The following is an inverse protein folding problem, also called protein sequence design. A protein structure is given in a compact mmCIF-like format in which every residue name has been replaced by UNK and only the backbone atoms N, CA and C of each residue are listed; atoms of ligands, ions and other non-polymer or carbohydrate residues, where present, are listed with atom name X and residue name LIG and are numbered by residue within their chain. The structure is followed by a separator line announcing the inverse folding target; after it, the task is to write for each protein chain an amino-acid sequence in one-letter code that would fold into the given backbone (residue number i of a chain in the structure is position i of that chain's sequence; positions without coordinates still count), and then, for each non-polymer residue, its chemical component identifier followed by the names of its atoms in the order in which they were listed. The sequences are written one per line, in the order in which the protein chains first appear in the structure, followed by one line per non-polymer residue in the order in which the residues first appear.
data_IF_625195169866
#
_entry.id   IF_625195169866
#
_cell.length_a   1.000
_cell.length_b   1.000
_cell.length_c   1.000
_cell.angle_alpha   90.00
_cell.angle_beta   90.00
_cell.angle_gamma   90.00
#
_symmetry.space_group_name_H-M   'P 1'
#
loop_
_entity.id
_entity.type
_entity.pdbx_description
1 polymer ?
#
# COMPACT_ATOMS: atom_id res chain seq x y z
N UNK A 1 2.55 35.93 -51.45
CA UNK A 1 2.06 37.95 -52.00
C UNK A 1 1.41 38.20 -50.83
N UNK A 2 1.60 39.46 -49.90
CA UNK A 2 1.11 40.00 -49.14
C UNK A 2 1.98 39.91 -47.62
N UNK A 3 2.41 40.06 -46.42
CA UNK A 3 2.75 41.96 -46.70
C UNK A 3 3.13 41.83 -45.04
N UNK A 4 4.44 42.59 -44.87
CA UNK A 4 5.07 43.91 -44.11
C UNK A 4 5.11 43.70 -42.54
N UNK A 5 5.58 43.79 -41.17
CA UNK A 5 6.87 45.08 -41.32
C UNK A 5 7.64 44.67 -40.12
N UNK A 6 8.72 45.83 -40.38
CA UNK A 6 9.94 45.84 -39.59
C UNK A 6 9.75 46.32 -38.32
N UNK A 7 10.76 45.69 -37.38
CA UNK A 7 12.08 46.69 -36.64
C UNK A 7 12.88 46.00 -35.78
N UNK A 8 14.26 46.10 -36.49
CA UNK A 8 15.34 46.75 -36.94
C UNK A 8 16.09 47.20 -34.89
N UNK A 9 17.30 46.92 -35.40
CA UNK A 9 18.18 47.32 -34.42
C UNK A 9 19.38 46.44 -34.23
N UNK A 10 20.48 46.18 -35.20
CA UNK A 10 21.77 46.35 -35.19
C UNK A 10 21.96 46.44 -33.09
N UNK A 11 23.91 46.21 -32.78
CA UNK A 11 25.07 45.49 -34.36
C UNK A 11 25.87 45.63 -33.01
N UNK A 12 26.89 44.18 -32.70
CA UNK A 12 27.84 44.30 -32.66
C UNK A 12 28.44 42.89 -32.39
N UNK A 13 29.75 42.82 -33.10
CA UNK A 13 31.06 41.87 -32.64
C UNK A 13 31.79 41.83 -33.55
N UNK A 14 33.31 42.03 -33.13
CA UNK A 14 34.17 41.22 -31.99
C UNK A 14 35.55 42.19 -32.15
N UNK A 15 35.97 42.53 -30.50
CA UNK A 15 37.87 42.61 -30.97
C UNK A 15 38.06 42.30 -29.12
N UNK A 16 39.59 42.51 -29.16
CA UNK A 16 40.22 41.13 -28.87
C UNK A 16 40.70 41.43 -27.29
N UNK A 17 41.67 39.92 -27.03
CA UNK A 17 42.23 39.94 -25.52
C UNK A 17 43.03 40.75 -25.17
N UNK A 18 43.97 41.41 -24.10
CA UNK A 18 45.22 40.60 -23.83
C UNK A 18 45.17 40.07 -22.34
N UNK A 19 46.27 39.07 -22.64
CA UNK A 19 46.76 37.86 -21.37
C UNK A 19 47.57 39.13 -20.69
N UNK A 20 48.64 38.39 -19.54
CA UNK A 20 49.33 38.48 -18.43
C UNK A 20 48.63 39.46 -17.49
N UNK A 21 48.61 39.14 -16.13
CA UNK A 21 49.66 38.58 -15.19
C UNK A 21 49.00 37.97 -13.95
N UNK A 22 49.98 36.89 -13.37
CA UNK A 22 49.58 35.71 -12.26
C UNK A 22 50.61 35.81 -11.25
N UNK A 23 49.80 35.32 -10.18
CA UNK A 23 49.87 34.96 -9.01
C UNK A 23 50.43 36.47 -7.76
N UNK A 24 49.51 36.10 -6.96
CA UNK A 24 49.78 36.35 -5.33
C UNK A 24 48.56 36.01 -4.62
N UNK A 25 48.27 34.60 -3.98
CA UNK A 25 48.37 34.32 -2.68
C UNK A 25 47.26 34.58 -1.82
N UNK A 26 46.58 34.22 -0.75
CA UNK A 26 45.86 33.88 0.33
C UNK A 26 44.63 33.81 0.73
N UNK A 27 43.79 32.79 1.15
CA UNK A 27 42.55 32.37 1.62
C UNK A 27 42.42 31.45 2.02
N UNK A 28 42.47 31.41 3.66
CA UNK A 28 42.77 30.00 4.59
C UNK A 28 40.90 29.53 4.28
N UNK A 29 40.88 28.53 3.81
CA UNK A 29 39.50 27.54 5.14
C UNK A 29 39.79 26.79 5.46
N UNK A 30 39.50 26.87 6.64
CA UNK A 30 39.53 25.85 7.68
C UNK A 30 38.24 24.87 8.01
N UNK A 31 38.04 23.86 8.08
CA UNK A 31 37.70 22.72 8.83
C UNK A 31 36.33 22.82 8.43
N UNK A 32 35.62 21.85 7.88
CA UNK A 32 34.51 20.73 8.26
C UNK A 32 35.47 19.25 8.10
N UNK A 33 35.06 19.07 9.00
CA UNK A 33 35.58 17.67 9.61
C UNK A 33 34.40 16.48 8.79
N UNK A 34 34.58 16.00 7.92
CA UNK A 34 34.30 14.72 7.06
C UNK A 34 34.42 13.83 8.53
N UNK A 35 33.11 12.77 9.27
CA UNK A 35 33.76 11.62 9.68
C UNK A 35 33.90 11.04 8.61
N UNK A 36 35.37 10.25 8.34
CA UNK A 36 35.45 9.65 7.90
C UNK A 36 35.27 8.14 8.15
N UNK A 37 34.55 7.88 8.08
CA UNK A 37 34.01 6.60 8.70
C UNK A 37 35.39 5.42 8.23
N UNK A 38 36.29 5.00 9.50
CA UNK A 38 37.51 4.32 9.21
C UNK A 38 37.05 3.09 8.48
N UNK A 39 37.63 2.56 7.91
CA UNK A 39 37.47 1.38 6.57
C UNK A 39 37.37 0.20 7.31
N UNK A 40 36.08 -0.50 7.23
CA UNK A 40 36.05 -1.72 8.01
C UNK A 40 37.35 -2.85 7.46
N UNK A 41 37.82 -3.49 8.50
CA UNK A 41 38.91 -4.25 8.77
C UNK A 41 39.36 -4.94 9.30
N UNK A 42 40.12 -5.96 9.13
CA UNK A 42 40.81 -6.70 10.27
C UNK A 42 42.36 -6.36 10.69
N UNK A 43 42.24 -6.36 11.74
CA UNK A 43 44.13 -5.81 11.97
C UNK A 43 44.88 -7.10 12.50
N UNK A 44 46.20 -6.38 11.06
CA UNK A 44 47.24 -7.43 11.41
C UNK A 44 48.43 -6.87 12.17
N UNK A 45 48.71 -7.21 13.20
CA UNK A 45 49.44 -6.67 14.10
C UNK A 45 50.96 -7.07 13.70
N UNK A 46 51.92 -6.18 13.76
CA UNK A 46 53.14 -6.58 13.83
C UNK A 46 54.15 -6.38 15.20
N UNK A 47 55.14 -7.41 15.08
CA UNK A 47 56.01 -7.37 16.30
C UNK A 47 56.84 -5.63 16.62
N UNK A 48 56.70 -4.99 16.33
CA UNK A 48 56.89 -3.23 16.18
C UNK A 48 56.10 -2.81 16.88
N UNK A 49 54.31 -3.67 17.22
CA UNK A 49 53.92 -2.70 17.59
C UNK A 49 52.89 -2.16 16.88
N UNK A 50 53.02 -1.76 15.33
CA UNK A 50 52.15 -1.46 13.99
C UNK A 50 51.25 -2.56 14.23
N UNK A 51 50.33 -1.86 13.13
CA UNK A 51 49.60 -2.35 12.42
C UNK A 51 49.03 -1.95 11.10
N UNK A 52 48.65 -3.32 10.01
CA UNK A 52 48.03 -3.36 8.60
C UNK A 52 46.44 -3.42 9.38
N UNK A 53 45.62 -3.03 8.59
CA UNK A 53 44.33 -2.87 8.26
C UNK A 53 44.26 -3.54 7.10
N UNK A 54 43.60 -4.86 6.76
CA UNK A 54 43.54 -5.94 6.11
C UNK A 54 42.00 -6.44 5.82
N UNK A 55 41.22 -6.84 4.70
CA UNK A 55 40.43 -7.06 4.30
C UNK A 55 40.32 -8.69 4.46
N UNK A 56 41.71 -9.41 4.20
CA UNK A 56 41.93 -10.70 4.53
C UNK A 56 43.34 -10.87 4.73
N UNK A 57 43.68 -12.03 4.90
CA UNK A 57 45.22 -12.37 4.67
C UNK A 57 45.28 -13.68 4.62
N UNK A 58 46.48 -14.49 4.39
CA UNK A 58 46.60 -16.07 3.68
C UNK A 58 48.56 -16.13 3.52
N UNK A 59 48.39 -17.70 4.52
CA UNK A 59 49.84 -18.00 5.68
C UNK A 59 50.72 -18.74 3.65
N UNK A 60 51.19 -18.15 3.12
CA UNK A 60 52.18 -19.39 1.81
C UNK A 60 53.54 -19.35 2.84
N UNK A 61 53.73 -20.56 3.25
CA UNK A 61 55.16 -20.62 4.17
C UNK A 61 55.27 -19.73 4.71
N UNK A 62 56.44 -18.95 4.52
CA UNK A 62 57.37 -18.01 5.10
C UNK A 62 57.07 -16.90 5.19
N UNK A 63 56.25 -16.92 3.85
CA UNK A 63 55.36 -15.86 4.08
C UNK A 63 53.91 -15.45 4.53
N UNK A 64 53.14 -14.08 4.37
CA UNK A 64 51.90 -13.68 4.55
C UNK A 64 51.31 -12.98 3.72
N UNK A 65 50.52 -13.35 2.77
CA UNK A 65 49.92 -12.39 1.59
C UNK A 65 48.60 -11.78 2.18
N UNK A 66 48.42 -10.39 2.40
CA UNK A 66 47.44 -9.87 2.78
C UNK A 66 46.51 -8.79 1.73
N UNK A 67 45.34 -8.70 1.77
CA UNK A 67 44.96 -7.83 0.79
C UNK A 67 45.19 -6.36 1.91
N UNK A 68 45.52 -4.97 1.43
CA UNK A 68 45.79 -4.16 2.53
C UNK A 68 44.56 -3.18 1.96
N UNK A 69 43.38 -2.85 2.98
CA UNK A 69 42.46 -1.80 2.97
C UNK A 69 42.58 -0.90 2.66
N UNK A 70 43.96 0.05 2.99
CA UNK A 70 44.48 1.44 2.84
C UNK A 70 44.73 1.67 1.22
N UNK A 71 45.85 0.24 0.56
CA UNK A 71 46.29 0.73 -0.36
C UNK A 71 45.38 -0.28 -1.63
N UNK A 72 44.51 -1.03 -1.08
CA UNK A 72 43.23 -0.97 -2.11
C UNK A 72 44.20 -2.29 -2.97
N UNK A 73 45.60 -3.12 -2.27
CA UNK A 73 46.39 -3.64 -2.92
C UNK A 73 46.87 -4.83 -2.38
N UNK A 74 47.00 -6.09 -3.15
CA UNK A 74 47.81 -7.61 -2.36
C UNK A 74 49.23 -7.32 -1.91
N UNK A 75 49.64 -7.63 -0.91
CA UNK A 75 51.10 -7.45 -0.40
C UNK A 75 51.58 -8.56 0.46
N UNK A 76 52.72 -8.83 0.42
CA UNK A 76 53.51 -9.58 1.20
C UNK A 76 54.56 -9.39 2.25
N UNK A 77 54.84 -9.90 3.45
CA UNK A 77 55.64 -10.17 4.23
C UNK A 77 55.56 -11.16 5.09
N UNK A 78 57.24 -11.04 5.16
CA UNK A 78 57.75 -12.49 6.16
C UNK A 78 56.77 -12.91 7.32
N UNK A 79 56.18 -13.81 7.32
CA UNK A 79 55.54 -14.31 8.39
C UNK A 79 56.12 -14.35 10.15
N UNK A 80 57.70 -13.80 10.27
CA UNK A 80 58.40 -14.00 11.24
C UNK A 80 57.84 -12.03 11.85
N UNK A 81 57.92 -11.27 10.90
CA UNK A 81 57.30 -9.89 11.37
C UNK A 81 55.98 -9.67 12.24
N UNK A 82 54.93 -10.93 11.99
CA UNK A 82 53.74 -11.08 12.74
C UNK A 82 53.66 -11.16 13.82
N UNK A 83 53.21 -10.54 14.77
CA UNK A 83 52.54 -10.90 16.19
C UNK A 83 51.75 -11.58 15.99
N UNK A 84 51.49 -13.10 16.08
CA UNK A 84 50.03 -13.94 15.82
C UNK A 84 49.55 -13.83 17.15
N UNK A 85 50.25 -13.75 18.40
CA UNK A 85 49.13 -13.79 19.61
C UNK A 85 48.92 -12.55 19.69
N UNK A 86 48.97 -10.99 19.38
CA UNK A 86 48.57 -10.06 19.34
C UNK A 86 47.33 -9.86 17.91
N UNK A 87 47.65 -10.23 17.40
CA UNK A 87 46.69 -10.69 15.82
C UNK A 87 45.13 -11.39 16.40
N UNK A 88 45.82 -12.49 17.07
CA UNK A 88 44.76 -13.35 17.34
C UNK A 88 43.93 -13.12 18.68
N UNK A 89 44.43 -11.86 19.38
CA UNK A 89 43.57 -11.78 20.28
C UNK A 89 43.03 -10.00 19.91
N UNK A 90 43.27 -9.26 18.67
CA UNK A 90 42.31 -8.50 17.93
C UNK A 90 41.70 -8.58 17.31
N UNK A 91 41.93 -9.97 16.61
CA UNK A 91 40.72 -10.61 16.30
C UNK A 91 39.22 -10.95 16.82
N UNK A 92 39.77 -11.56 18.47
CA UNK A 92 39.31 -12.15 19.23
C UNK A 92 37.83 -10.74 20.16
N UNK A 93 38.60 -9.83 20.15
CA UNK A 93 37.97 -8.81 20.68
C UNK A 93 37.31 -7.71 19.46
N UNK A 94 37.27 -7.89 18.07
CA UNK A 94 36.43 -7.43 16.84
C UNK A 94 35.66 -8.24 16.78
N UNK A 95 35.25 -9.74 17.13
CA UNK A 95 34.52 -10.76 16.96
C UNK A 95 33.40 -10.55 18.10
N UNK A 96 33.71 -10.42 19.30
CA UNK A 96 32.90 -10.02 20.84
C UNK A 96 32.23 -9.28 20.74
N UNK A 97 33.25 -8.15 19.90
CA UNK A 97 32.21 -6.41 19.48
C UNK A 97 30.94 -6.63 18.64
N UNK A 98 31.29 -7.23 17.38
CA UNK A 98 30.31 -7.68 16.43
C UNK A 98 29.07 -8.87 17.04
N UNK A 99 29.76 -9.49 17.80
CA UNK A 99 28.56 -10.00 18.25
C UNK A 99 27.88 -9.70 19.37
N UNK A 100 28.18 -8.86 19.89
CA UNK A 100 27.61 -7.58 21.05
C UNK A 100 26.24 -6.81 20.04
N UNK A 101 27.15 -6.40 18.99
CA UNK A 101 26.44 -5.27 18.28
C UNK A 101 25.37 -6.32 17.22
N UNK A 102 25.40 -7.27 16.86
CA UNK A 102 24.05 -8.37 16.27
C UNK A 102 23.58 -8.39 17.51
N UNK A 103 23.57 -8.86 18.59
CA UNK A 103 22.93 -8.92 19.62
C UNK A 103 22.09 -7.89 20.07
N UNK A 104 23.10 -6.69 20.27
CA UNK A 104 22.52 -5.38 20.17
C UNK A 104 20.92 -4.82 19.46
N UNK A 105 21.05 -5.07 18.16
CA UNK A 105 20.47 -5.05 16.87
C UNK A 105 19.48 -5.80 16.82
N UNK A 106 19.46 -7.37 17.17
CA UNK A 106 18.21 -8.55 17.32
C UNK A 106 17.47 -8.08 18.18
N UNK A 107 18.43 -7.32 19.75
CA UNK A 107 17.26 -7.72 20.87
C UNK A 107 16.67 -5.94 20.77
N UNK A 108 17.21 -4.61 19.65
CA UNK A 108 16.14 -3.55 19.62
C UNK A 108 15.40 -4.20 18.06
N UNK A 109 15.21 -4.72 17.27
CA UNK A 109 14.40 -5.41 16.61
C UNK A 109 13.68 -6.25 16.77
N UNK A 110 13.99 -7.18 17.87
CA UNK A 110 13.12 -7.81 18.34
C UNK A 110 11.94 -7.38 19.38
N UNK A 111 12.64 -6.25 20.12
CA UNK A 111 12.13 -4.87 20.69
C UNK A 111 10.96 -3.87 20.34
N UNK A 112 11.41 -3.34 19.15
CA UNK A 112 10.53 -2.88 18.06
C UNK A 112 9.60 -3.54 17.21
N UNK A 113 9.69 -5.38 17.30
CA UNK A 113 9.02 -6.45 16.70
C UNK A 113 7.14 -6.23 18.13
N UNK A 114 8.33 -6.79 19.43
CA UNK A 114 7.31 -6.74 20.30
C UNK A 114 6.45 -5.50 20.52
N UNK A 115 6.70 -3.96 20.44
CA UNK A 115 6.15 -3.05 21.10
C UNK A 115 5.71 -2.70 19.47
N UNK A 116 5.52 -3.31 18.37
CA UNK A 116 4.36 -3.42 17.48
C UNK A 116 3.55 -4.13 17.80
N UNK A 117 3.62 -5.56 18.37
CA UNK A 117 2.63 -6.33 18.40
C UNK A 117 1.76 -6.02 19.95
N UNK A 118 2.44 -5.14 20.88
CA UNK A 118 1.87 -4.76 22.34
C UNK A 118 0.62 -3.51 21.67
N UNK A 119 0.20 -3.21 20.82
CA UNK A 119 -0.49 -2.19 19.91
C UNK A 119 -2.25 -3.56 19.63
N UNK A 120 -2.47 -4.19 20.87
CA UNK A 120 -4.07 -3.90 20.81
C UNK A 120 -4.53 -3.20 21.27
N UNK A 121 -4.37 -1.93 21.14
CA UNK A 121 -4.97 -0.86 21.26
C UNK A 121 -6.04 -0.84 20.57
N UNK A 122 -7.20 -0.49 20.70
CA UNK A 122 -8.16 -0.48 20.54
C UNK A 122 -7.69 1.83 20.08
N UNK A 123 -7.91 1.80 18.46
CA UNK A 123 -7.40 2.97 17.88
C UNK A 123 -9.00 3.68 18.12
N UNK A 124 -8.30 4.88 18.88
CA UNK A 124 -9.36 5.82 19.00
C UNK A 124 -9.96 6.64 18.24
N UNK A 125 -11.03 6.39 16.95
CA UNK A 125 -10.85 6.76 15.64
C UNK A 125 -11.85 8.76 15.65
N UNK A 126 -12.75 8.55 17.28
CA UNK A 126 -13.50 9.27 17.82
C UNK A 126 -13.42 9.47 19.28
N UNK A 127 -14.04 10.39 19.93
CA UNK A 127 -14.25 10.66 21.32
C UNK A 127 -15.05 9.66 21.85
N UNK A 128 -14.14 8.25 22.50
CA UNK A 128 -14.77 7.56 22.99
C UNK A 128 -15.02 6.21 22.29
N UNK A 129 -14.77 5.94 21.25
CA UNK A 129 -15.12 5.24 19.62
C UNK A 129 -13.95 4.59 19.35
N UNK A 130 -14.05 3.38 19.66
CA UNK A 130 -12.66 2.45 19.32
C UNK A 130 -13.03 1.35 18.64
N UNK A 131 -11.80 1.10 17.52
CA UNK A 131 -11.68 0.14 16.44
C UNK A 131 -11.73 -1.00 17.05
N UNK A 132 -12.70 -1.93 17.08
CA UNK A 132 -12.15 -3.33 17.29
C UNK A 132 -10.68 -3.94 16.91
N UNK A 133 -10.30 -4.79 18.25
CA UNK A 133 -9.29 -5.64 17.38
C UNK A 133 -9.89 -6.55 16.52
N UNK A 134 -8.68 -7.01 15.93
CA UNK A 134 -8.27 -8.31 15.12
C UNK A 134 -8.49 -7.41 13.59
N UNK A 135 -7.97 -8.39 12.77
CA UNK A 135 -8.29 -7.97 10.78
C UNK A 135 -9.19 -7.90 10.66
N UNK A 136 -9.67 -6.46 9.80
CA UNK A 136 -10.49 -6.65 8.55
C UNK A 136 -11.40 -5.57 8.43
N UNK A 137 -12.69 -5.66 8.02
CA UNK A 137 -12.64 -3.92 7.65
C UNK A 137 -14.47 -3.93 8.46
N UNK A 138 -14.51 -2.43 8.89
CA UNK A 138 -14.89 -2.24 9.73
C UNK A 138 -16.02 -0.69 8.77
N UNK A 139 -17.02 -0.60 8.79
CA UNK A 139 -17.84 0.43 8.68
C UNK A 139 -18.26 1.26 9.81
N UNK A 140 -17.90 2.61 10.40
CA UNK A 140 -18.37 3.74 10.65
C UNK A 140 -19.41 4.02 10.75
N UNK A 141 -20.62 4.07 11.39
CA UNK A 141 -21.86 4.55 10.99
C UNK A 141 -22.30 5.67 12.27
N UNK A 142 -22.48 6.90 12.18
CA UNK A 142 -22.35 7.73 13.30
C UNK A 142 -21.74 7.58 14.35
N UNK A 143 -22.09 6.58 15.74
CA UNK A 143 -21.71 6.25 16.51
C UNK A 143 -20.88 5.12 16.64
N UNK A 144 -21.09 4.24 15.90
CA UNK A 144 -21.47 2.63 15.86
C UNK A 144 -20.09 2.34 15.20
N UNK A 145 -19.49 1.22 15.13
CA UNK A 145 -18.35 0.01 14.39
C UNK A 145 -19.59 -0.96 14.19
N UNK A 146 -18.97 -1.39 12.79
CA UNK A 146 -19.89 -2.54 12.49
C UNK A 146 -18.38 -3.17 11.87
N UNK A 147 -18.23 -4.29 11.51
CA UNK A 147 -17.36 -5.52 10.84
C UNK A 147 -18.34 -5.84 9.90
N UNK A 148 -17.54 -6.03 8.72
CA UNK A 148 -18.17 -6.23 7.53
C UNK A 148 -17.57 -8.06 6.94
N UNK A 149 -18.39 -8.22 7.08
CA UNK A 149 -18.48 -9.72 6.71
C UNK A 149 -17.61 -9.75 5.18
N UNK A 150 -17.22 -11.28 4.83
CA UNK A 150 -16.32 -11.68 3.14
C UNK A 150 -17.70 -12.64 3.02
N UNK A 151 -17.86 -12.05 1.79
CA UNK A 151 -18.93 -13.07 0.82
C UNK A 151 -17.75 -13.24 -0.35
N UNK A 152 -18.09 -14.40 -1.01
CA UNK A 152 -17.75 -15.39 -1.53
C UNK A 152 -18.29 -14.73 -2.89
N UNK A 153 -17.76 -14.15 -4.32
CA UNK A 153 -18.46 -13.78 -5.37
C UNK A 153 -17.86 -14.90 -6.11
N UNK A 154 -18.75 -15.56 -7.56
CA UNK A 154 -18.78 -16.97 -8.81
C UNK A 154 -18.81 -16.25 -10.06
N UNK A 155 -17.54 -16.50 -10.69
CA UNK A 155 -17.61 -16.30 -11.92
C UNK A 155 -18.88 -16.98 -12.68
N UNK A 156 -19.00 -16.48 -13.61
CA UNK A 156 -20.54 -16.88 -14.37
C UNK A 156 -20.25 -16.53 -15.94
N UNK A 157 -20.12 -17.64 -16.88
CA UNK A 157 -20.49 -17.40 -18.19
C UNK A 157 -21.52 -17.01 -18.52
N UNK A 158 -22.01 -16.15 -19.38
CA UNK A 158 -23.06 -15.31 -20.04
C UNK A 158 -23.32 -16.16 -21.09
N UNK A 159 -24.43 -17.23 -20.90
CA UNK A 159 -24.68 -17.94 -21.65
C UNK A 159 -26.07 -17.56 -22.94
N UNK A 160 -26.14 -16.08 -22.52
CA UNK A 160 -26.86 -15.70 -24.03
C UNK A 160 -26.16 -15.44 -24.91
N UNK A 161 -24.98 -15.26 -25.08
CA UNK A 161 -23.94 -14.64 -26.25
C UNK A 161 -23.60 -16.65 -26.70
N UNK A 162 -23.63 -17.43 -26.02
CA UNK A 162 -23.12 -19.00 -26.86
C UNK A 162 -23.71 -19.25 -27.92
N UNK A 163 -25.43 -19.13 -27.66
CA UNK A 163 -26.33 -19.55 -28.56
C UNK A 163 -25.93 -18.94 -29.98
N UNK A 164 -25.37 -17.57 -30.23
CA UNK A 164 -24.98 -17.00 -31.67
C UNK A 164 -23.87 -17.99 -32.22
N UNK A 165 -22.91 -19.05 -30.64
CA UNK A 165 -21.70 -19.61 -31.01
C UNK A 165 -21.50 -20.99 -31.99
N UNK A 166 -23.02 -21.43 -32.09
CA UNK A 166 -23.91 -22.65 -32.63
C UNK A 166 -23.76 -22.47 -34.58
N UNK A 167 -23.71 -21.39 -35.00
CA UNK A 167 -24.77 -20.99 -36.14
C UNK A 167 -23.24 -20.62 -37.08
N UNK A 168 -22.17 -20.07 -36.87
CA UNK A 168 -20.96 -19.85 -37.47
C UNK A 168 -19.76 -20.72 -37.32
N UNK A 169 -19.20 -21.13 -38.21
CA UNK A 169 -17.51 -21.96 -37.97
C UNK A 169 -16.24 -21.09 -37.80
N UNK A 170 -17.00 -19.68 -37.53
CA UNK A 170 -15.37 -18.97 -36.75
C UNK A 170 -16.20 -18.20 -35.33
N UNK A 171 -15.49 -18.70 -34.38
CA UNK A 171 -15.71 -17.60 -33.09
C UNK A 171 -15.45 -16.69 -33.05
N UNK A 172 -16.57 -15.41 -33.58
CA UNK A 172 -16.39 -13.75 -34.06
C UNK A 172 -16.86 -13.07 -32.66
N UNK A 173 -17.06 -13.65 -31.95
CA UNK A 173 -17.98 -12.67 -30.48
C UNK A 173 -16.91 -13.31 -29.14
N UNK A 174 -16.61 -12.04 -28.35
CA UNK A 174 -15.52 -12.26 -27.38
C UNK A 174 -16.66 -13.10 -26.06
N UNK A 175 -15.99 -13.59 -25.91
CA UNK A 175 -16.79 -14.22 -24.05
C UNK A 175 -16.27 -13.61 -23.05
N UNK A 176 -17.86 -13.40 -22.59
CA UNK A 176 -17.92 -12.82 -20.99
C UNK A 176 -18.48 -13.49 -19.83
N UNK A 177 -18.02 -12.96 -19.02
CA UNK A 177 -18.30 -13.55 -17.87
C UNK A 177 -18.59 -12.91 -16.17
N UNK A 178 -19.47 -12.96 -15.92
CA UNK A 178 -20.12 -12.09 -14.72
C UNK A 178 -19.77 -12.62 -13.13
N UNK A 179 -19.09 -11.76 -12.73
CA UNK A 179 -18.81 -11.93 -11.11
C UNK A 179 -19.94 -11.44 -10.74
N UNK A 180 -20.40 -12.38 -9.42
CA UNK A 180 -21.59 -12.36 -8.79
C UNK A 180 -21.38 -12.41 -7.28
N UNK A 181 -21.94 -11.49 -6.35
CA UNK A 181 -22.62 -12.45 -5.12
C UNK A 181 -23.92 -13.23 -4.74
N UNK A 182 -23.92 -13.76 -4.48
CA UNK A 182 -25.56 -14.70 -4.16
C UNK A 182 -26.40 -13.86 -3.13
N UNK A 183 -27.94 -13.96 -3.72
CA UNK A 183 -28.53 -12.92 -3.19
C UNK A 183 -29.03 -11.76 -3.77
N UNK A 184 -30.27 -11.37 -3.26
CA UNK A 184 -30.53 -9.87 -3.86
C UNK A 184 -30.48 -8.90 -3.26
N UNK A 185 -29.71 -8.91 -1.72
CA UNK A 185 -29.34 -8.06 -0.89
C UNK A 185 -28.44 -8.91 -0.51
N UNK A 186 -27.71 -7.39 0.39
CA UNK A 186 -26.79 -7.69 1.67
C UNK A 186 -27.40 -8.19 2.61
N UNK A 187 -26.46 -8.80 3.45
CA UNK A 187 -27.10 -8.75 5.02
C UNK A 187 -26.58 -7.78 5.88
N UNK A 188 -25.47 -6.89 5.74
CA UNK A 188 -25.55 -5.42 6.15
C UNK A 188 -26.23 -4.23 6.21
N UNK A 189 -27.20 -3.97 6.44
CA UNK A 189 -27.56 -2.88 5.86
C UNK A 189 -27.51 -1.44 6.49
N UNK A 190 -26.66 -0.44 5.83
CA UNK A 190 -26.00 0.98 6.35
C UNK A 190 -27.39 2.14 5.91
N UNK A 191 -27.60 3.24 6.83
CA UNK A 191 -28.76 4.10 6.83
C UNK A 191 -28.20 5.37 6.18
N UNK A 192 -26.79 5.71 6.58
CA UNK A 192 -26.29 6.92 5.86
C UNK A 192 -25.69 6.69 4.47
N UNK A 193 -25.37 7.67 3.39
CA UNK A 193 -25.25 8.06 2.18
C UNK A 193 -23.90 8.27 2.12
N UNK A 194 -23.09 8.49 3.10
CA UNK A 194 -21.25 8.64 3.73
C UNK A 194 -21.07 7.86 4.47
N UNK A 195 -20.99 6.56 4.18
CA UNK A 195 -20.24 5.87 5.43
C UNK A 195 -18.75 5.73 5.00
N UNK A 196 -18.19 5.37 6.27
CA UNK A 196 -16.19 5.79 6.31
C UNK A 196 -15.94 4.32 6.56
N UNK A 197 -15.08 3.93 6.14
CA UNK A 197 -14.26 2.69 6.14
C UNK A 197 -13.23 2.53 6.96
N UNK A 198 -12.77 1.27 8.27
CA UNK A 198 -11.15 1.27 8.58
C UNK A 198 -11.09 0.18 7.89
N UNK A 199 -9.74 -0.43 7.88
CA UNK A 199 -9.51 -1.63 7.45
C UNK A 199 -7.96 -1.48 8.49
N UNK A 200 -8.25 -3.21 9.20
CA UNK A 200 -6.73 -3.35 9.97
C UNK A 200 -6.60 -4.49 8.93
N UNK A 201 -5.33 -4.48 8.67
CA UNK A 201 -4.46 -5.44 7.93
C UNK A 201 -3.62 -6.37 8.94
N UNK A 202 -3.15 -7.43 8.66
CA UNK A 202 -1.99 -8.32 8.84
C UNK A 202 -0.51 -7.51 8.53
N UNK A 203 0.51 -7.46 9.34
CA UNK A 203 1.72 -6.74 8.84
C UNK A 203 1.87 -5.46 8.16
N UNK A 204 0.66 -4.74 8.44
CA UNK A 204 1.00 -3.34 8.08
C UNK A 204 0.96 -3.14 6.40
N UNK A 205 0.17 -4.49 6.10
CA UNK A 205 -0.06 -4.31 4.44
C UNK A 205 -1.10 -3.24 3.86
N UNK A 206 -0.42 -2.97 2.61
CA UNK A 206 -1.54 -1.90 1.75
C UNK A 206 -2.27 -2.20 1.23
N UNK A 207 -3.70 -2.82 0.78
CA UNK A 207 -4.03 -3.43 0.19
C UNK A 207 -4.73 -2.30 -0.79
N UNK A 208 -4.81 -2.22 -1.99
CA UNK A 208 -5.78 -1.33 -3.15
C UNK A 208 -7.06 -1.68 -3.08
N UNK A 209 -8.19 -0.77 -2.72
CA UNK A 209 -9.78 -0.98 -2.37
C UNK A 209 -10.09 -0.38 -3.56
N UNK A 210 -11.33 -1.14 -4.12
CA UNK A 210 -12.53 -0.48 -5.01
C UNK A 210 -13.41 -0.72 -4.08
N UNK A 211 -14.33 0.34 -4.09
CA UNK A 211 -15.60 0.39 -3.92
C UNK A 211 -16.54 0.27 -4.64
N UNK A 212 -17.64 -0.72 -5.16
CA UNK A 212 -18.06 -1.34 -6.60
C UNK A 212 -19.40 -1.10 -6.01
N UNK A 213 -20.34 -0.40 -7.12
CA UNK A 213 -21.81 -0.72 -6.74
C UNK A 213 -22.50 -2.08 -7.90
N UNK A 214 -23.16 -2.77 -7.14
CA UNK A 214 -23.52 -3.92 -7.44
C UNK A 214 -24.96 -3.28 -8.53
N UNK A 215 -25.03 -4.47 -9.46
CA UNK A 215 -26.50 -5.01 -10.11
C UNK A 215 -26.95 -5.77 -10.05
N UNK A 216 -28.35 -5.54 -8.91
CA UNK A 216 -29.47 -6.73 -8.67
C UNK A 216 -29.90 -7.33 -9.99
N UNK A 217 -29.82 -8.55 -10.29
CA UNK A 217 -30.15 -9.07 -11.55
C UNK A 217 -30.91 -10.71 -10.86
N UNK A 218 -31.87 -10.66 -11.05
CA UNK A 218 -32.60 -11.84 -10.38
C UNK A 218 -32.25 -12.12 -8.96
N UNK A 219 -31.63 -13.45 -8.76
CA UNK A 219 -31.37 -13.61 -7.14
C UNK A 219 -30.05 -13.25 -6.74
N UNK A 220 -29.12 -12.59 -7.87
CA UNK A 220 -27.51 -12.29 -7.74
C UNK A 220 -27.41 -10.93 -7.48
N UNK A 221 -26.49 -10.28 -6.92
CA UNK A 221 -26.17 -8.92 -7.41
C UNK A 221 -24.50 -9.35 -7.79
N UNK A 222 -24.40 -8.35 -9.31
CA UNK A 222 -23.05 -8.32 -9.90
C UNK A 222 -22.27 -6.96 -10.09
N UNK A 223 -20.98 -7.48 -9.60
CA UNK A 223 -20.30 -6.43 -9.38
C UNK A 223 -19.12 -6.11 -10.56
N UNK A 224 -18.59 -7.19 -11.19
CA UNK A 224 -17.92 -6.64 -12.14
C UNK A 224 -18.27 -7.74 -14.03
N UNK A 225 -18.12 -7.15 -15.10
CA UNK A 225 -17.91 -8.04 -16.27
C UNK A 225 -16.65 -8.23 -16.96
N UNK A 226 -16.49 -8.96 -16.83
CA UNK A 226 -14.83 -9.31 -17.93
C UNK A 226 -15.19 -10.13 -18.97
N UNK A 227 -14.30 -9.44 -20.15
CA UNK A 227 -14.35 -9.86 -21.59
C UNK A 227 -12.84 -10.53 -21.83
N UNK A 228 -13.18 -11.63 -22.53
CA UNK A 228 -12.04 -12.15 -23.12
C UNK A 228 -12.59 -11.83 -24.53
N UNK A 229 -11.83 -10.66 -25.37
CA UNK A 229 -11.52 -11.28 -27.05
C UNK A 229 -10.80 -12.38 -27.13
N UNK A 230 -10.79 -12.48 -28.80
CA UNK A 230 -10.54 -13.26 -29.47
C UNK A 230 -9.02 -13.72 -29.63
N UNK A 231 -8.51 -12.71 -29.53
CA UNK A 231 -6.80 -12.42 -29.40
C UNK A 231 -6.31 -12.79 -28.09
N UNK A 232 -7.40 -13.01 -26.70
CA UNK A 232 -6.82 -13.81 -25.63
C UNK A 232 -7.14 -12.15 -24.76
N UNK A 233 -6.91 -10.95 -24.76
CA UNK A 233 -7.19 -9.94 -24.47
C UNK A 233 -8.42 -9.67 -23.52
N UNK A 234 -8.36 -9.55 -22.38
CA UNK A 234 -9.01 -9.42 -21.17
C UNK A 234 -9.26 -8.03 -20.94
N UNK A 235 -10.79 -7.91 -20.32
CA UNK A 235 -11.02 -6.60 -20.04
C UNK A 235 -12.05 -7.08 -18.89
N UNK A 236 -11.79 -6.17 -17.98
CA UNK A 236 -12.95 -5.63 -17.07
C UNK A 236 -13.47 -4.34 -16.98
N UNK A 237 -14.93 -4.71 -16.54
CA UNK A 237 -15.86 -3.68 -16.38
C UNK A 237 -16.01 -3.63 -15.08
N UNK A 238 -16.24 -2.21 -13.85
CA UNK A 238 -16.97 -2.24 -12.51
C UNK A 238 -17.20 -1.00 -12.47
N UNK A 239 -18.25 -1.13 -12.31
CA UNK A 239 -19.09 0.45 -11.61
C UNK A 239 -18.62 0.86 -10.00
N UNK A 240 -17.37 1.38 -10.23
CA UNK A 240 -16.26 1.81 -8.99
C UNK A 240 -17.17 3.54 -8.65
N UNK A 241 -16.92 3.43 -7.42
CA UNK A 241 -17.15 4.68 -6.83
C UNK A 241 -15.80 5.39 -6.20
N UNK A 242 -15.33 6.19 -6.61
CA UNK A 242 -14.33 7.01 -6.18
C UNK A 242 -14.10 7.12 -4.27
N UNK A 243 -12.63 6.46 -3.82
CA UNK A 243 -12.34 6.82 -2.74
C UNK A 243 -11.11 7.06 -2.36
N UNK A 244 -10.79 8.01 -0.96
CA UNK A 244 -9.94 8.63 -0.64
C UNK A 244 -9.10 7.41 0.49
N UNK A 245 -7.89 7.17 0.32
CA UNK A 245 -7.08 6.09 1.64
C UNK A 245 -6.20 7.43 2.66
N UNK A 246 -6.50 7.12 3.81
CA UNK A 246 -5.85 7.49 4.58
C UNK A 246 -4.98 7.00 5.75
N UNK A 247 -3.66 6.73 5.68
CA UNK A 247 -2.81 6.07 6.89
C UNK A 247 -3.19 6.59 8.50
N UNK A 248 -4.18 6.02 8.87
CA UNK A 248 -4.32 6.38 10.04
C UNK A 248 -3.32 6.05 11.36
N UNK A 249 -3.12 4.37 11.81
CA UNK A 249 -1.48 3.85 11.81
C UNK A 249 -1.22 2.97 11.60
N UNK A 250 -0.13 2.66 11.68
CA UNK A 250 0.59 1.33 11.21
C UNK A 250 -0.34 0.35 10.92
N UNK A 251 -0.82 -0.45 9.74
CA UNK A 251 -1.82 -0.88 9.23
C UNK A 251 -2.66 -0.67 9.04
N UNK A 252 -3.40 0.56 9.61
CA UNK A 252 -4.63 0.90 9.97
C UNK A 252 -5.15 2.11 8.78
N UNK A 253 -6.20 1.54 7.66
CA UNK A 253 -6.18 2.55 6.61
C UNK A 253 -7.65 3.06 6.81
N UNK A 254 -8.18 4.01 6.93
CA UNK A 254 -9.16 4.83 6.73
C UNK A 254 -9.84 4.97 5.29
N UNK A 255 -11.29 4.83 4.78
CA UNK A 255 -11.43 5.06 2.80
C UNK A 255 -12.33 6.25 3.55
N UNK A 256 -12.41 6.98 2.87
CA UNK A 256 -13.31 7.92 2.90
C UNK A 256 -14.12 8.23 1.31
N UNK A 257 -15.07 8.20 0.98
CA UNK A 257 -16.22 8.89 -0.16
C UNK A 257 -16.15 9.89 -1.06
N UNK A 258 -15.53 10.24 -2.22
CA UNK A 258 -15.67 11.25 -2.42
C UNK A 258 -17.32 11.99 -3.11
N UNK A 259 -18.24 11.04 -2.94
CA UNK A 259 -19.44 11.57 -2.90
C UNK A 259 -20.76 10.34 -2.39
N UNK A 260 -21.53 11.24 -2.19
CA UNK A 260 -22.72 10.22 -1.16
C UNK A 260 -23.29 9.14 -1.87
N UNK A 261 -23.05 7.79 -1.28
CA UNK A 261 -24.14 6.77 -2.45
C UNK A 261 -25.58 6.83 -2.30
N UNK A 262 -25.91 6.66 -3.43
CA UNK A 262 -27.51 6.26 -3.48
C UNK A 262 -27.58 4.53 -3.17
N UNK A 263 -29.13 5.11 -2.95
CA UNK A 263 -29.71 3.04 -2.73
C UNK A 263 -29.37 2.41 -3.40
N UNK A 264 -28.82 1.36 -2.87
CA UNK A 264 -28.68 -0.32 -3.45
C UNK A 264 -27.68 -0.71 -2.87
N UNK A 265 -27.02 -1.52 -3.48
CA UNK A 265 -26.17 -2.63 -3.18
C UNK A 265 -24.61 -2.31 -3.20
N UNK A 266 -23.69 -2.74 -2.81
CA UNK A 266 -22.15 -2.11 -2.97
C UNK A 266 -21.43 -3.26 -2.55
N UNK A 267 -20.41 -3.40 -2.94
CA UNK A 267 -18.96 -4.61 -2.57
C UNK A 267 -17.45 -3.83 -2.39
N UNK A 268 -16.72 -3.73 -1.29
CA UNK A 268 -15.44 -3.59 -1.24
C UNK A 268 -14.61 -4.57 -2.07
N UNK A 269 -13.63 -4.74 -2.61
CA UNK A 269 -13.29 -5.34 -3.30
C UNK A 269 -11.70 -5.21 -3.27
N UNK A 270 -10.71 -5.76 -2.87
CA UNK A 270 -8.96 -5.56 -3.00
C UNK A 270 -8.56 -5.82 -4.05
N UNK A 271 -7.99 -5.15 -4.71
CA UNK A 271 -7.62 -5.44 -6.20
C UNK A 271 -6.06 -5.67 -6.53
N UNK A 272 -5.78 -7.08 -7.20
CA UNK A 272 -4.68 -8.02 -7.12
C UNK A 272 -4.08 -7.25 -8.59
N UNK A 273 -2.67 -7.89 -8.14
CA UNK A 273 -1.81 -7.43 -10.04
C UNK A 273 -2.52 -8.32 -11.16
N UNK A 274 -3.29 -9.56 -10.62
CA UNK A 274 -3.93 -10.46 -11.00
C UNK A 274 -5.54 -10.15 -11.50
N UNK A 275 -6.14 -9.29 -10.88
CA UNK A 275 -7.67 -8.89 -10.93
C UNK A 275 -7.87 -8.87 -9.69
N UNK A 276 -9.44 -8.70 -9.34
CA UNK A 276 -10.53 -8.69 -8.24
C UNK A 276 -9.90 -9.85 -7.57
N UNK A 277 -9.92 -9.54 -5.93
CA UNK A 277 -10.37 -10.50 -5.40
C UNK A 277 -11.50 -10.88 -5.36
N UNK A 278 -11.83 -11.74 -5.07
CA UNK A 278 -13.56 -13.01 -5.62
C UNK A 278 -14.02 -13.09 -3.90
N UNK A 279 -13.17 -12.43 -2.55
CA UNK A 279 -13.77 -12.13 -0.88
C UNK A 279 -13.81 -10.93 -1.33
N UNK A 280 -14.93 -10.98 -1.35
CA UNK A 280 -15.55 -9.03 -1.05
C UNK A 280 -16.41 -9.11 0.33
N UNK A 281 -16.29 -7.34 0.64
CA UNK A 281 -17.31 -7.21 1.74
C UNK A 281 -18.35 -6.72 0.86
N UNK A 282 -19.73 -7.03 1.13
CA UNK A 282 -20.49 -6.23 1.11
C UNK A 282 -21.82 -6.01 2.24
N UNK A 283 -22.51 -4.47 1.50
CA UNK A 283 -23.37 -4.36 2.36
C UNK A 283 -24.55 -3.46 1.31
N UNK A 284 -25.22 -2.93 1.93
CA UNK A 284 -26.12 -2.11 0.80
C UNK A 284 -26.95 -1.28 1.56
N UNK A 285 -27.01 -0.17 0.76
CA UNK A 285 -27.51 1.43 1.45
C UNK A 285 -29.12 1.83 1.20
N UNK A 286 -29.70 1.77 2.40
CA UNK A 286 -31.55 1.83 2.59
C UNK A 286 -31.69 3.25 3.01
N UNK A 287 -32.80 3.85 2.51
CA UNK A 287 -33.26 5.05 3.02
C UNK A 287 -33.35 4.46 4.72
N UNK A 288 -32.67 5.69 5.73
CA UNK A 288 -33.07 5.62 6.92
C UNK A 288 -34.94 5.50 7.07
N UNK A 289 -35.46 4.62 7.42
CA UNK A 289 -37.23 4.09 7.35
C UNK A 289 -37.10 4.90 8.80
N UNK A 290 -37.75 6.13 8.86
CA UNK A 290 -38.06 7.05 10.08
C UNK A 290 -39.14 6.22 10.97
N UNK A 291 -38.49 5.20 11.69
CA UNK A 291 -38.78 4.84 12.74
C UNK A 291 -39.41 5.65 14.01
N UNK A 292 -40.21 6.38 13.69
CA UNK A 292 -41.30 6.93 14.93
C UNK A 292 -42.73 6.41 14.12
N UNK A 293 -43.36 5.64 15.64
CA UNK A 293 -44.71 5.29 15.69
C UNK A 293 -45.77 6.58 15.98
N UNK A 294 -45.17 7.63 15.03
CA UNK A 294 -46.21 8.91 15.73
C UNK A 294 -46.41 9.77 14.66
N UNK A 295 -47.40 8.61 13.36
CA UNK A 295 -48.20 9.25 12.95
C UNK A 295 -49.39 8.51 12.04
N UNK A 296 -50.27 7.93 13.07
CA UNK A 296 -51.58 7.36 12.88
C UNK A 296 -52.23 8.58 12.55
N UNK A 297 -52.47 8.63 11.44
CA UNK A 297 -54.20 9.65 11.12
C UNK A 297 -55.28 9.26 11.93
N UNK A 298 -55.61 10.13 12.81
CA UNK A 298 -57.14 9.94 13.34
C UNK A 298 -58.32 8.79 12.53
N UNK A 299 -58.60 7.89 13.01
CA UNK A 299 -59.31 6.91 12.95
C UNK A 299 -60.77 8.02 12.60
N UNK A 300 -61.18 8.34 11.24
CA UNK A 300 -62.41 8.94 11.02
C UNK A 300 -63.28 8.16 11.42
N UNK A 301 -64.51 8.94 12.05
CA UNK A 301 -65.73 8.04 12.67
C UNK A 301 -66.55 7.66 11.72
N UNK A 302 -66.47 5.99 11.60
CA UNK A 302 -67.37 5.33 10.33
C UNK A 302 -68.58 6.42 10.88
N UNK A 303 -68.98 6.76 9.23
CA UNK A 303 -70.41 7.20 9.08
C UNK A 303 -71.15 5.87 8.45
N UNK A 304 -71.92 5.60 9.83
CA UNK A 304 -73.01 4.26 9.40
C UNK A 304 -74.46 5.24 8.70
N UNK A 305 -74.22 5.12 7.56
CA UNK A 305 -75.27 5.45 6.60
C UNK A 305 -76.22 3.97 7.25
N UNK A 306 -77.39 4.79 7.84
CA UNK A 306 -78.59 3.93 8.00
C UNK A 306 -79.93 4.74 7.58
N UNK A 307 -79.69 4.88 6.39
CA UNK A 307 -81.34 5.01 5.56
C UNK A 307 -81.96 3.54 5.86
N UNK A 308 -83.46 3.40 6.39
CA UNK A 308 -84.20 2.84 6.74
C UNK A 308 -84.82 1.89 5.35
N UNK A 309 -85.76 0.64 6.11
CA UNK A 309 -86.77 0.26 5.76
C UNK A 309 -88.02 -0.14 6.03
N UNK A 310 -88.88 0.28 7.21
CA UNK A 310 -90.36 0.32 6.66
C UNK A 310 -91.07 -1.47 6.75
N UNK A 311 -91.48 -2.18 7.41
CA UNK A 311 -92.92 -2.95 7.39
C UNK A 311 -93.11 -3.38 8.48
N UNK A 312 -94.44 -3.05 9.07
CA UNK A 312 -95.23 -3.86 9.82
C UNK A 312 -95.76 -3.53 11.18
#
# INVERSE_FOLDING_TARGET
MLGAVLTAFAAQAPQPKPADQQDKQEGKDQAQAIPTSLPKGKKLVLKDGSFHLVRSYERKGDRVRYYSVERSAWEEIPTELVDWDATSKAEAEDAQRKQEAVEKIHAAQMAERAAELDVDASIELAPGLFLPPGEGLFVVEGRTIVPLEQSTAVIKLDKKRLLTQVLVPIPVVPTRHKVQLAGKRAKLRLTGSQPEFYMRTAEAREPEMELIRAEVKGDARQVEFVSTQITGQQSSQRKTISTQRWNVARGVYRYTLSQPLELGEYALAEILPEGMNLFLWDFGVDSQASGHPQNRPPLAPSKASGKGQQKQ
#
